data_IF_908072351259
#
_entry.id   IF_908072351259
#
_cell.length_a   1.000
_cell.length_b   1.000
_cell.length_c   1.000
_cell.angle_alpha   90.00
_cell.angle_beta   90.00
_cell.angle_gamma   90.00
#
_symmetry.space_group_name_H-M   'P 1'
#
loop_
_entity.id
_entity.type
_entity.pdbx_description
1 polymer ?
#
# COMPACT_ATOMS: atom_id res chain seq x y z
N UNK A 1 -45.30 5.68 63.46
CA UNK A 1 -44.27 4.70 63.59
C UNK A 1 -43.10 4.75 62.26
N UNK A 2 -42.01 4.94 62.75
CA UNK A 2 -40.61 5.31 61.81
C UNK A 2 -40.65 4.14 61.14
N UNK A 3 -40.30 4.24 59.84
CA UNK A 3 -39.12 3.25 58.82
C UNK A 3 -38.62 3.81 57.72
N UNK A 4 -37.75 4.56 57.53
CA UNK A 4 -36.79 4.48 56.31
C UNK A 4 -35.62 3.90 57.05
N UNK A 5 -34.75 3.05 56.76
CA UNK A 5 -33.88 3.71 55.71
C UNK A 5 -33.22 1.99 54.76
N UNK A 6 -32.13 3.10 53.89
CA UNK A 6 -31.32 2.46 53.03
C UNK A 6 -31.55 1.22 51.85
N UNK A 7 -32.02 1.40 50.48
CA UNK A 7 -30.81 1.51 49.50
C UNK A 7 -30.40 1.90 48.66
N UNK A 8 -29.52 2.11 49.22
CA UNK A 8 -28.05 2.81 48.32
C UNK A 8 -27.15 1.71 48.68
N UNK A 9 -26.42 1.11 47.50
CA UNK A 9 -25.06 0.58 46.92
C UNK A 9 -25.47 -0.58 46.34
N UNK A 10 -25.61 -0.37 44.82
CA UNK A 10 -25.05 -1.32 43.68
C UNK A 10 -25.05 -0.90 42.77
N UNK A 11 -24.22 -0.01 42.27
CA UNK A 11 -24.73 -0.01 40.98
C UNK A 11 -22.97 0.89 40.19
N UNK A 12 -22.25 0.33 41.04
CA UNK A 12 -20.70 0.91 40.32
C UNK A 12 -19.54 -0.28 40.32
N UNK A 13 -20.36 -1.46 40.19
CA UNK A 13 -19.17 -2.71 39.97
C UNK A 13 -18.99 -3.40 38.28
N UNK A 14 -19.35 -2.26 37.46
CA UNK A 14 -18.93 -2.23 36.01
C UNK A 14 -17.85 -1.16 35.63
N UNK A 15 -17.30 -0.87 36.16
CA UNK A 15 -15.80 -0.96 35.83
C UNK A 15 -14.96 -1.57 35.89
N UNK A 16 -15.43 -2.67 34.72
CA UNK A 16 -13.64 -3.50 34.21
C UNK A 16 -12.69 -2.84 33.94
N UNK A 17 -11.79 -2.24 34.78
CA UNK A 17 -10.76 -1.72 34.54
C UNK A 17 -10.42 -1.84 33.03
N UNK A 18 -10.35 -1.44 31.93
CA UNK A 18 -9.60 -1.61 30.79
C UNK A 18 -8.26 -2.31 31.10
N UNK A 19 -7.76 -3.31 31.64
CA UNK A 19 -6.28 -3.95 31.78
C UNK A 19 -5.37 -3.57 30.53
N UNK A 20 -4.66 -2.88 30.96
CA UNK A 20 -3.60 -2.79 30.30
C UNK A 20 -3.16 -3.52 28.95
N UNK A 21 -3.43 -3.54 27.60
CA UNK A 21 -2.64 -4.92 26.89
C UNK A 21 -1.81 -5.25 27.44
N UNK A 22 -1.41 -6.50 27.77
CA UNK A 22 0.02 -7.16 27.86
C UNK A 22 0.88 -6.53 26.46
N UNK A 23 1.92 -6.02 26.84
CA UNK A 23 2.68 -5.92 26.01
C UNK A 23 3.50 -7.37 25.01
N UNK A 24 2.87 -6.92 24.03
CA UNK A 24 3.56 -7.94 22.85
C UNK A 24 4.22 -7.87 22.36
N UNK A 25 5.52 -6.72 22.22
CA UNK A 25 6.73 -6.48 21.70
C UNK A 25 7.04 -5.58 22.81
N UNK A 26 8.44 -5.56 23.07
CA UNK A 26 9.49 -5.20 24.00
C UNK A 26 10.63 -4.20 23.18
N UNK A 27 10.32 -4.10 21.76
CA UNK A 27 11.04 -3.18 21.34
C UNK A 27 10.30 -2.67 19.79
N UNK A 28 10.70 -1.35 18.91
CA UNK A 28 10.36 -1.25 17.21
C UNK A 28 10.63 -2.62 16.55
N UNK A 29 12.37 -3.15 16.84
CA UNK A 29 12.63 -3.89 15.86
C UNK A 29 12.04 -5.20 15.95
N UNK A 30 11.48 -5.54 17.27
CA UNK A 30 10.35 -6.88 17.46
C UNK A 30 8.70 -6.21 16.67
N UNK A 31 8.46 -5.64 16.89
CA UNK A 31 7.10 -4.42 15.80
C UNK A 31 6.99 -5.07 14.55
N UNK A 32 8.52 -4.39 14.18
CA UNK A 32 8.71 -4.74 12.63
C UNK A 32 8.58 -6.09 12.31
N UNK A 33 9.61 -7.17 12.99
CA UNK A 33 9.78 -8.29 12.50
C UNK A 33 8.13 -8.91 12.73
N UNK A 34 7.72 -8.46 13.36
CA UNK A 34 5.88 -9.09 13.36
C UNK A 34 5.08 -8.53 12.34
N UNK A 35 5.51 -7.69 12.09
CA UNK A 35 4.84 -6.91 10.37
C UNK A 35 5.29 -7.67 9.68
N UNK A 36 6.98 -8.01 9.41
CA UNK A 36 7.26 -8.70 8.18
C UNK A 36 6.76 -9.84 8.16
N UNK A 37 6.60 -10.95 9.38
CA UNK A 37 6.26 -11.74 9.16
C UNK A 37 4.66 -12.46 9.02
N UNK A 38 4.17 -10.86 9.29
CA UNK A 38 2.52 -11.05 9.40
C UNK A 38 2.10 -11.00 7.73
N UNK A 39 3.46 -9.96 7.18
CA UNK A 39 2.96 -9.73 5.32
C UNK A 39 3.70 -10.23 4.74
N UNK A 40 4.16 -11.49 4.73
CA UNK A 40 4.82 -12.60 3.99
C UNK A 40 4.10 -12.94 2.65
N UNK A 41 2.93 -12.50 2.86
CA UNK A 41 2.20 -13.13 1.42
C UNK A 41 2.30 -11.58 0.56
N UNK A 42 2.63 -10.56 1.34
CA UNK A 42 2.20 -9.31 0.28
C UNK A 42 3.72 -9.00 -0.25
N UNK A 43 4.65 -8.98 0.54
CA UNK A 43 6.40 -9.44 0.17
C UNK A 43 6.76 -10.12 0.69
N UNK A 44 7.46 -10.88 -0.23
CA UNK A 44 8.21 -12.50 -0.29
C UNK A 44 9.44 -11.94 -0.27
N UNK A 45 9.90 -11.84 1.32
CA UNK A 45 11.50 -11.40 1.01
C UNK A 45 12.23 -12.44 0.89
N UNK A 46 13.13 -12.65 -0.47
CA UNK A 46 14.16 -13.33 -0.91
C UNK A 46 14.55 -14.11 0.16
N UNK A 47 15.18 -14.23 1.46
CA UNK A 47 15.63 -15.15 2.22
C UNK A 47 14.47 -14.92 3.53
N UNK A 48 13.50 -14.72 3.74
CA UNK A 48 12.65 -14.94 5.10
C UNK A 48 11.95 -16.34 4.83
N UNK A 49 13.08 -17.02 6.19
CA UNK A 49 12.79 -18.28 6.45
C UNK A 49 11.56 -18.88 6.92
N UNK A 50 10.58 -18.03 6.40
CA UNK A 50 9.19 -18.29 6.86
C UNK A 50 8.60 -19.64 6.44
N UNK A 51 8.58 -20.41 7.29
CA UNK A 51 8.76 -21.99 7.16
C UNK A 51 6.86 -22.37 6.95
N UNK A 52 6.19 -21.31 7.31
CA UNK A 52 4.84 -22.16 7.28
C UNK A 52 3.54 -20.86 6.96
N UNK A 53 2.45 -20.94 5.70
CA UNK A 53 1.12 -19.73 5.92
C UNK A 53 0.22 -20.18 7.02
N UNK A 54 0.31 -19.22 7.98
CA UNK A 54 -0.71 -19.17 8.62
C UNK A 54 -2.24 -18.95 8.42
N UNK A 55 -3.21 -18.50 9.18
CA UNK A 55 -4.80 -17.83 8.92
C UNK A 55 -4.55 -16.25 8.72
N UNK A 56 -3.24 -15.96 9.63
CA UNK A 56 -3.20 -14.60 9.90
C UNK A 56 -2.02 -14.12 8.95
N UNK A 57 -1.23 -14.74 8.39
CA UNK A 57 -0.48 -14.14 7.14
C UNK A 57 -1.36 -14.45 5.72
N UNK A 58 -2.68 -14.71 5.44
CA UNK A 58 -3.68 -14.58 4.66
C UNK A 58 -3.95 -12.85 4.47
N UNK A 59 -3.55 -11.96 3.47
CA UNK A 59 -3.77 -10.90 3.59
C UNK A 59 -5.28 -10.68 3.56
N UNK A 60 -5.45 -9.39 4.29
CA UNK A 60 -6.62 -8.32 4.59
C UNK A 60 -7.84 -9.24 5.11
N UNK A 61 -7.52 -10.68 5.53
CA UNK A 61 -9.20 -11.29 6.24
C UNK A 61 -9.22 -11.03 7.50
N UNK A 62 -9.75 -11.42 8.39
CA UNK A 62 -10.44 -10.59 9.58
C UNK A 62 -9.08 -10.86 10.49
N UNK A 63 -8.37 -12.10 10.67
CA UNK A 63 -7.49 -12.37 11.35
C UNK A 63 -6.17 -11.76 10.66
N UNK A 64 -6.06 -11.33 9.35
CA UNK A 64 -4.74 -10.62 9.57
C UNK A 64 -5.09 -9.15 9.97
N UNK A 65 -6.22 -8.47 10.08
CA UNK A 65 -6.28 -7.36 10.24
C UNK A 65 -6.33 -6.70 11.51
N UNK A 66 -6.82 -8.00 12.17
CA UNK A 66 -7.07 -7.97 13.77
C UNK A 66 -5.42 -7.85 14.00
N UNK A 67 -4.40 -8.98 13.65
CA UNK A 67 -3.37 -8.88 14.29
C UNK A 67 -2.21 -7.92 13.92
N UNK A 68 -2.64 -7.30 12.83
CA UNK A 68 -2.09 -6.04 11.87
C UNK A 68 -2.38 -4.45 13.16
N UNK A 69 -4.03 -4.84 13.13
CA UNK A 69 -3.83 -3.73 14.56
C UNK A 69 -3.44 -3.47 15.85
N UNK A 70 -3.59 -4.47 16.04
CA UNK A 70 -2.96 -5.30 17.46
C UNK A 70 -1.13 -4.83 17.60
N UNK A 71 -0.55 -5.32 16.41
CA UNK A 71 0.84 -4.49 16.23
C UNK A 71 0.40 -2.76 16.10
N UNK A 72 0.39 -2.20 15.17
CA UNK A 72 -0.24 -1.06 15.49
C UNK A 72 -0.51 0.02 16.71
N UNK A 73 -1.61 -0.48 17.59
CA UNK A 73 -1.92 0.00 18.94
C UNK A 73 -0.34 -0.53 19.44
N UNK A 74 0.06 -1.62 19.64
CA UNK A 74 0.89 -1.21 20.50
C UNK A 74 2.17 -0.37 20.31
N UNK A 75 2.46 -0.14 18.96
CA UNK A 75 3.79 0.69 18.44
C UNK A 75 3.30 2.22 18.65
N UNK A 76 1.94 2.51 18.60
CA UNK A 76 1.16 4.00 19.19
C UNK A 76 1.64 3.91 20.90
N UNK A 77 2.02 3.02 21.68
CA UNK A 77 2.49 3.15 23.13
C UNK A 77 4.04 3.35 23.56
N UNK A 78 4.51 3.03 22.36
CA UNK A 78 6.03 3.05 22.25
C UNK A 78 6.60 4.39 22.70
N UNK A 79 7.61 4.61 22.87
CA UNK A 79 8.58 5.87 23.09
C UNK A 79 9.12 5.84 21.19
N UNK A 80 8.58 6.26 20.47
CA UNK A 80 9.73 6.13 19.03
C UNK A 80 9.95 7.62 18.77
N UNK A 81 11.23 7.71 17.64
CA UNK A 81 11.15 8.88 16.98
C UNK A 81 10.09 9.31 16.18
N UNK A 82 10.35 10.63 15.96
CA UNK A 82 9.14 11.74 15.60
C UNK A 82 9.47 11.13 13.87
N UNK A 83 10.06 10.94 13.57
CA UNK A 83 9.80 10.04 11.96
C UNK A 83 8.98 8.52 12.09
N UNK A 84 9.23 8.04 13.29
CA UNK A 84 8.81 6.79 13.47
C UNK A 84 7.45 6.75 13.70
N UNK A 85 6.99 7.77 14.91
CA UNK A 85 5.84 8.12 15.16
C UNK A 85 4.60 8.82 13.48
N UNK A 86 5.45 9.69 12.91
CA UNK A 86 4.93 10.00 11.52
C UNK A 86 4.23 8.56 10.96
N UNK A 87 5.17 7.35 10.97
CA UNK A 87 4.79 6.62 9.60
C UNK A 87 3.81 5.59 10.56
N UNK A 88 3.79 5.30 11.82
CA UNK A 88 2.90 4.99 12.25
C UNK A 88 1.42 5.37 12.63
N UNK A 89 1.37 6.73 12.43
CA UNK A 89 0.32 7.40 12.36
C UNK A 89 -0.23 7.56 10.57
N UNK A 90 0.61 7.43 9.77
CA UNK A 90 0.14 7.25 8.14
C UNK A 90 -0.80 5.73 8.46
N UNK A 91 0.14 4.74 9.22
CA UNK A 91 -0.40 3.25 8.56
C UNK A 91 -1.46 3.20 9.58
N UNK A 92 -1.86 3.41 10.54
CA UNK A 92 -3.02 3.41 11.22
C UNK A 92 -4.55 4.47 10.25
N UNK A 93 -4.05 5.44 9.91
CA UNK A 93 -5.05 5.77 8.87
C UNK A 93 -4.77 4.89 7.67
N UNK A 94 -4.14 4.27 7.04
CA UNK A 94 -4.08 3.59 6.17
C UNK A 94 -5.31 2.63 6.61
N UNK A 95 -5.21 1.60 7.47
CA UNK A 95 -6.31 0.71 8.19
C UNK A 95 -7.74 1.01 7.62
N UNK A 96 -7.99 2.40 7.80
CA UNK A 96 -9.42 2.90 7.57
C UNK A 96 -9.68 3.23 6.31
N UNK A 97 -9.67 2.84 5.30
CA UNK A 97 -9.20 3.27 4.19
C UNK A 97 -9.60 2.20 3.42
N UNK A 98 -10.23 2.17 2.10
CA UNK A 98 -11.00 0.68 1.17
C UNK A 98 -9.81 -0.53 1.31
N UNK A 99 -8.72 -0.27 0.95
CA UNK A 99 -7.48 -1.44 1.22
C UNK A 99 -8.44 -2.46 1.66
N UNK A 100 -8.84 -2.56 2.99
CA UNK A 100 -9.86 -3.86 3.58
C UNK A 100 -10.98 -4.53 2.30
N UNK A 101 -11.56 -3.51 1.34
CA UNK A 101 -12.41 -4.02 0.16
C UNK A 101 -11.63 -4.57 -0.70
N UNK A 102 -10.23 -4.70 -0.92
CA UNK A 102 -9.32 -4.92 -2.04
C UNK A 102 -8.36 -6.25 -1.22
N UNK A 103 -8.52 -7.17 -1.02
CA UNK A 103 -7.60 -8.21 -0.32
C UNK A 103 -6.65 -8.64 -0.89
N UNK A 104 -6.74 -8.55 -2.63
CA UNK A 104 -5.18 -8.79 -3.13
C UNK A 104 -4.81 -7.39 -3.74
N UNK A 105 -3.83 -6.49 -3.36
CA UNK A 105 -3.23 -5.55 -3.95
C UNK A 105 -2.95 -6.30 -4.96
N UNK A 106 -3.10 -5.11 -6.29
CA UNK A 106 -2.54 -5.48 -7.35
C UNK A 106 -1.35 -4.83 -7.79
N UNK A 107 -0.34 -4.49 -6.92
CA UNK A 107 0.86 -4.20 -7.34
C UNK A 107 2.32 -5.72 -7.04
N UNK A 108 1.34 -6.86 -6.31
CA UNK A 108 1.63 -7.92 -5.85
C UNK A 108 0.84 -9.23 -6.24
N UNK A 109 1.86 -10.15 -6.88
CA UNK A 109 1.19 -11.59 -6.85
C UNK A 109 1.73 -12.32 -6.17
N UNK A 110 0.24 -12.21 -5.06
CA UNK A 110 0.11 -12.83 -3.56
C UNK A 110 0.11 -14.09 -4.02
N UNK A 111 -0.94 -14.46 -4.46
CA UNK A 111 -0.93 -16.41 -4.73
C UNK A 111 0.25 -16.65 -5.18
N UNK A 112 0.86 -15.96 -6.27
CA UNK A 112 1.99 -16.83 -6.47
C UNK A 112 3.16 -17.11 -5.02
N UNK A 113 2.90 -15.89 -4.37
CA UNK A 113 3.84 -16.03 -3.37
C UNK A 113 3.06 -16.86 -1.97
N UNK A 114 2.17 -17.15 -1.75
CA UNK A 114 1.51 -18.33 -1.33
C UNK A 114 1.99 -19.27 -1.38
N UNK A 115 1.93 -19.47 -2.69
CA UNK A 115 2.62 -20.90 -3.27
C UNK A 115 3.93 -21.52 -3.28
N UNK A 116 4.73 -20.10 -3.05
CA UNK A 116 6.19 -20.43 -2.55
C UNK A 116 6.05 -21.36 -1.28
N UNK A 117 5.54 -20.77 0.41
CA UNK A 117 5.01 -21.12 0.92
C UNK A 117 4.58 -22.36 1.61
N UNK A 118 3.58 -22.70 0.78
CA UNK A 118 2.40 -23.99 0.88
C UNK A 118 3.35 -25.12 0.59
N UNK A 119 3.30 -25.97 2.02
CA UNK A 119 3.44 -27.39 2.07
C UNK A 119 2.94 -28.49 1.60
N UNK A 120 1.56 -28.28 2.75
CA UNK A 120 0.60 -29.31 2.32
C UNK A 120 -0.75 -28.79 1.88
N UNK A 121 -1.66 -29.97 2.15
CA UNK A 121 -2.96 -29.67 1.94
C UNK A 121 -4.00 -28.55 2.31
N UNK A 122 -3.57 -28.60 3.83
CA UNK A 122 -4.25 -27.93 4.97
C UNK A 122 -4.08 -26.10 4.35
N UNK A 123 -2.59 -26.36 3.96
CA UNK A 123 -2.15 -24.79 3.42
C UNK A 123 -2.52 -24.38 2.19
N UNK A 124 -2.94 -25.53 1.12
CA UNK A 124 -3.68 -24.96 -0.09
C UNK A 124 -5.12 -24.71 0.25
N UNK A 125 -5.81 -25.50 1.05
CA UNK A 125 -7.12 -25.31 1.63
C UNK A 125 -7.33 -23.96 1.80
N UNK A 126 -6.31 -23.26 2.94
CA UNK A 126 -6.40 -21.92 3.01
C UNK A 126 -6.54 -20.91 2.29
N UNK A 127 -5.51 -20.95 1.08
CA UNK A 127 -5.09 -20.23 -0.29
C UNK A 127 -6.39 -19.95 -1.12
N UNK A 128 -7.22 -22.08 -0.76
CA UNK A 128 -8.44 -21.70 -1.65
C UNK A 128 -9.70 -20.93 -0.80
N UNK A 129 -9.38 -20.74 0.46
CA UNK A 129 -10.56 -20.28 1.40
C UNK A 129 -10.20 -18.79 1.00
N UNK A 130 -8.64 -18.31 0.51
CA UNK A 130 -8.48 -16.85 0.65
C UNK A 130 -9.00 -16.27 -1.17
N UNK A 131 -8.65 -17.27 -1.92
CA UNK A 131 -9.49 -16.58 -2.91
C UNK A 131 -11.17 -16.68 -3.14
N UNK A 132 -11.65 -17.30 -2.76
CA UNK A 132 -13.13 -17.25 -2.40
C UNK A 132 -13.35 -15.83 -1.47
N UNK A 133 -12.63 -15.17 -0.60
CA UNK A 133 -12.55 -14.54 0.44
C UNK A 133 -12.33 -13.33 -0.71
N UNK A 134 -11.83 -13.03 -1.31
CA UNK A 134 -10.67 -11.62 -2.31
C UNK A 134 -12.54 -12.11 -3.36
N UNK A 135 -12.94 -12.43 -3.58
CA UNK A 135 -13.95 -12.73 -4.58
C UNK A 135 -14.95 -12.31 -3.51
N UNK A 136 -15.35 -13.06 -2.50
CA UNK A 136 -16.33 -12.02 -1.68
C UNK A 136 -16.00 -10.70 -1.29
N UNK A 137 -15.44 -10.41 -1.06
CA UNK A 137 -14.73 -8.45 -0.65
C UNK A 137 -15.04 -7.88 -1.96
N UNK A 138 -14.89 -8.59 -3.07
CA UNK A 138 -14.90 -7.67 -4.34
C UNK A 138 -16.58 -7.14 -4.83
N UNK A 139 -17.47 -8.48 -4.49
CA UNK A 139 -18.56 -8.59 -4.83
C UNK A 139 -19.16 -7.30 -3.59
N UNK A 140 -19.03 -7.23 -2.64
CA UNK A 140 -19.31 -6.71 -1.40
C UNK A 140 -18.89 -5.04 -1.41
N UNK A 141 -17.54 -4.69 -2.08
CA UNK A 141 -17.09 -3.87 -2.57
C UNK A 141 -18.14 -2.88 -3.68
N UNK A 142 -17.97 -3.60 -4.48
CA UNK A 142 -19.24 -3.63 -5.68
C UNK A 142 -20.72 -2.69 -5.14
N UNK A 143 -21.26 -3.61 -4.44
CA UNK A 143 -22.24 -2.71 -3.94
C UNK A 143 -21.97 -1.20 -3.24
N UNK A 144 -20.99 -1.21 -2.75
CA UNK A 144 -20.73 0.16 -2.02
C UNK A 144 -19.91 0.87 -3.14
N UNK A 145 -20.29 0.34 -4.11
CA UNK A 145 -20.07 1.28 -5.06
C UNK A 145 -18.04 1.40 -5.26
N UNK A 146 -17.31 0.67 -4.35
CA UNK A 146 -15.50 0.57 -4.40
C UNK A 146 -14.97 -0.31 -5.64
N UNK A 147 -14.76 0.07 -6.40
CA UNK A 147 -14.23 -1.10 -7.73
C UNK A 147 -12.65 -0.93 -8.14
N UNK A 148 -12.38 -1.67 -8.53
CA UNK A 148 -10.78 -1.68 -8.89
C UNK A 148 -10.71 -0.97 -10.32
N UNK A 149 -9.65 -0.18 -10.11
CA UNK A 149 -9.48 0.79 -11.88
C UNK A 149 -9.75 0.10 -12.34
N UNK A 150 -8.70 0.32 -14.12
CA UNK A 150 -8.72 -0.43 -15.18
C UNK A 150 -7.70 -1.42 -14.92
N UNK A 151 -6.47 -1.07 -14.34
CA UNK A 151 -4.84 -1.62 -13.98
C UNK A 151 -5.21 -2.37 -13.27
N UNK A 152 -5.45 -1.76 -12.22
CA UNK A 152 -5.53 -3.11 -10.74
C UNK A 152 -6.04 -3.83 -11.34
N UNK A 153 -7.41 -3.87 -12.26
CA UNK A 153 -8.13 -5.18 -12.95
C UNK A 153 -7.75 -6.14 -13.64
N UNK A 154 -6.74 -5.72 -14.58
CA UNK A 154 -5.85 -5.82 -15.71
C UNK A 154 -4.80 -6.77 -15.06
N UNK A 155 -4.05 -6.19 -14.02
CA UNK A 155 -3.27 -6.96 -12.92
C UNK A 155 -3.80 -8.33 -12.66
N UNK A 156 -4.67 -7.96 -11.60
CA UNK A 156 -5.71 -9.69 -10.92
C UNK A 156 -6.12 -10.71 -11.55
N UNK A 157 -6.52 -10.12 -13.21
CA UNK A 157 -6.66 -11.24 -13.83
C UNK A 157 -5.40 -11.63 -14.57
N UNK A 158 -4.49 -10.71 -14.79
CA UNK A 158 -3.46 -11.79 -15.55
C UNK A 158 -2.29 -12.63 -14.01
N UNK A 159 -2.85 -12.33 -12.62
CA UNK A 159 -2.49 -13.39 -11.66
C UNK A 159 -3.20 -14.69 -11.86
N UNK A 160 -5.07 -14.45 -11.56
CA UNK A 160 -5.28 -15.49 -11.65
C UNK A 160 -5.29 -16.43 -12.99
N UNK A 161 -5.21 -15.80 -14.46
CA UNK A 161 -5.22 -17.18 -15.48
C UNK A 161 -3.35 -17.37 -15.41
N UNK A 162 -2.64 -16.82 -15.30
CA UNK A 162 -1.06 -17.19 -14.81
C UNK A 162 -0.65 -18.53 -13.76
N UNK A 163 -1.70 -18.35 -12.98
CA UNK A 163 -2.00 -19.50 -11.78
C UNK A 163 -2.76 -20.57 -12.56
N UNK A 164 -3.48 -20.22 -13.31
CA UNK A 164 -4.74 -21.57 -14.09
C UNK A 164 -3.69 -22.09 -15.09
N UNK A 165 -2.65 -21.33 -15.58
CA UNK A 165 -2.08 -21.74 -16.75
C UNK A 165 -0.55 -22.81 -16.34
N UNK A 166 -0.72 -22.59 -15.13
CA UNK A 166 0.94 -23.31 -14.51
C UNK A 166 0.79 -24.59 -14.51
N UNK A 167 1.20 -25.76 -14.55
CA UNK A 167 1.23 -26.93 -14.74
C UNK A 167 1.45 -27.82 -13.56
N UNK A 168 1.71 -26.64 -12.32
CA UNK A 168 2.34 -26.70 -10.80
C UNK A 168 1.50 -26.11 -10.43
N UNK A 169 0.47 -25.91 -10.58
CA UNK A 169 -0.91 -25.08 -9.10
C UNK A 169 -1.92 -26.79 -8.75
N UNK A 170 -1.51 -26.32 -7.69
CA UNK A 170 -2.11 -27.76 -6.45
C UNK A 170 -3.73 -27.83 -7.56
N UNK A 171 -3.83 -28.83 -7.54
CA UNK A 171 -5.77 -29.40 -8.02
C UNK A 171 -6.93 -28.58 -7.47
N UNK A 172 -6.56 -28.48 -5.96
CA UNK A 172 -7.29 -28.34 -5.01
C UNK A 172 -8.00 -26.73 -5.25
N UNK A 173 -6.96 -25.83 -6.03
CA UNK A 173 -7.46 -24.15 -6.16
C UNK A 173 -8.44 -24.12 -7.60
N UNK A 174 -8.29 -25.28 -8.80
CA UNK A 174 -8.82 -25.13 -9.58
C UNK A 174 -10.11 -24.53 -9.31
N UNK A 175 -10.79 -24.96 -8.90
CA UNK A 175 -12.39 -24.33 -8.12
C UNK A 175 -12.41 -22.90 -8.03
N UNK A 176 -11.35 -22.24 -7.20
CA UNK A 176 -11.32 -21.18 -6.79
C UNK A 176 -11.17 -20.17 -7.39
N UNK A 177 -9.90 -20.85 -7.83
CA UNK A 177 -9.30 -19.81 -9.63
C UNK A 177 -10.72 -19.48 -10.61
N UNK A 178 -11.15 -20.84 -10.77
CA UNK A 178 -12.20 -20.63 -11.90
C UNK A 178 -13.39 -19.75 -11.67
N UNK A 179 -14.15 -20.18 -10.40
CA UNK A 179 -14.82 -18.70 -10.15
C UNK A 179 -14.69 -17.54 -9.96
N UNK A 180 -13.28 -17.13 -9.41
CA UNK A 180 -12.89 -16.07 -9.35
C UNK A 180 -12.48 -15.43 -11.37
N UNK A 181 -11.77 -16.69 -11.67
CA UNK A 181 -11.54 -16.16 -13.05
C UNK A 181 -13.02 -15.67 -13.71
N UNK A 182 -13.60 -16.29 -13.53
CA UNK A 182 -15.27 -15.84 -14.27
C UNK A 182 -15.66 -14.38 -13.75
N UNK A 183 -15.53 -14.52 -12.48
CA UNK A 183 -16.17 -12.96 -11.43
C UNK A 183 -15.69 -11.51 -12.28
N UNK A 184 -13.74 -11.91 -12.55
CA UNK A 184 -12.90 -11.07 -12.94
C UNK A 184 -13.75 -10.74 -14.90
N UNK A 185 -13.87 -11.73 -15.17
CA UNK A 185 -14.49 -11.74 -16.59
C UNK A 185 -15.25 -10.91 -17.06
N UNK A 186 -16.42 -10.63 -16.05
CA UNK A 186 -17.50 -9.83 -15.82
C UNK A 186 -17.52 -8.58 -15.30
N UNK A 187 -16.50 -8.45 -14.32
CA UNK A 187 -16.10 -7.01 -13.74
C UNK A 187 -16.01 -6.11 -13.97
N UNK A 188 -16.70 -5.10 -13.66
CA UNK A 188 -16.90 -3.73 -14.35
C UNK A 188 -15.64 -2.52 -13.76
N UNK A 189 -14.58 -2.52 -14.13
CA UNK A 189 -13.51 -1.18 -13.36
C UNK A 189 -14.13 0.19 -13.53
N UNK A 190 -14.09 1.38 -12.16
CA UNK A 190 -14.55 2.33 -11.96
C UNK A 190 -13.39 3.16 -13.55
N UNK A 191 -14.00 4.13 -13.86
CA UNK A 191 -13.66 4.91 -14.89
C UNK A 191 -12.34 5.59 -14.29
N UNK A 192 -12.47 6.24 -13.02
CA UNK A 192 -11.34 7.10 -12.87
C UNK A 192 -10.36 6.18 -12.28
N UNK A 193 -8.91 6.39 -12.66
CA UNK A 193 -8.02 5.52 -11.98
C UNK A 193 -6.83 5.93 -11.04
N UNK A 194 -7.13 6.95 -10.48
CA UNK A 194 -6.61 7.62 -9.55
C UNK A 194 -7.68 7.54 -7.85
N UNK A 195 -7.42 7.68 -7.16
CA UNK A 195 -7.78 7.75 -5.67
C UNK A 195 -8.64 8.68 -5.56
N UNK A 196 -8.78 9.63 -5.84
CA UNK A 196 -9.90 10.29 -6.01
C UNK A 196 -11.29 9.85 -6.87
N UNK A 197 -11.38 8.54 -7.39
CA UNK A 197 -12.55 8.17 -7.92
C UNK A 197 -13.03 6.73 -6.40
N UNK A 198 -12.34 6.88 -5.49
CA UNK A 198 -12.55 5.92 -4.68
C UNK A 198 -13.80 7.12 -3.59
N UNK A 199 -14.46 6.30 -2.91
CA UNK A 199 -15.26 7.07 -1.38
C UNK A 199 -13.98 7.02 -0.49
N UNK A 200 -13.93 8.77 -0.32
CA UNK A 200 -13.00 9.20 0.94
C UNK A 200 -11.14 9.57 0.29
N UNK A 201 -11.64 8.91 -1.27
CA UNK A 201 -10.23 9.05 -1.99
C UNK A 201 -9.02 10.12 -1.51
N UNK A 202 -9.98 11.24 -2.09
CA UNK A 202 -9.67 12.41 -1.88
C UNK A 202 -8.87 12.59 -0.69
N UNK A 203 -9.53 12.57 0.23
CA UNK A 203 -8.65 12.04 2.08
C UNK A 203 -7.48 11.41 2.02
N UNK A 204 -7.42 10.16 1.55
CA UNK A 204 -6.61 9.09 1.45
C UNK A 204 -5.64 9.54 0.82
N UNK A 205 -5.69 9.95 -0.11
CA UNK A 205 -4.14 11.05 -1.12
C UNK A 205 -3.79 11.64 -0.63
N UNK A 206 -4.73 12.83 0.64
CA UNK A 206 -4.01 14.31 1.35
C UNK A 206 -3.11 13.34 2.52
N UNK A 207 -3.81 12.31 2.71
CA UNK A 207 -2.89 11.64 4.01
C UNK A 207 -1.54 11.14 3.27
N UNK A 208 -1.45 10.81 2.41
CA UNK A 208 -0.67 10.04 1.46
C UNK A 208 0.63 11.18 1.28
N UNK A 209 -0.06 12.32 0.75
CA UNK A 209 0.92 13.49 0.71
C UNK A 209 1.71 13.79 1.86
N UNK A 210 0.75 13.97 3.08
CA UNK A 210 1.30 14.45 4.26
C UNK A 210 2.14 13.79 5.06
N UNK A 211 2.55 12.54 4.92
CA UNK A 211 3.08 11.58 5.08
C UNK A 211 4.74 11.31 4.33
N UNK A 212 4.42 11.41 2.81
CA UNK A 212 5.52 11.22 1.99
C UNK A 212 6.60 12.77 2.14
N UNK A 213 5.87 13.58 1.84
CA UNK A 213 6.31 14.77 1.71
C UNK A 213 6.87 15.83 2.97
N UNK A 214 6.28 14.83 4.34
CA UNK A 214 6.49 15.27 5.35
C UNK A 214 5.69 16.61 5.78
N UNK A 215 4.86 17.10 4.68
CA UNK A 215 4.89 18.73 5.19
C UNK A 215 3.23 18.71 4.44
N UNK A 216 2.01 19.13 5.25
CA UNK A 216 0.70 19.76 5.51
C UNK A 216 0.27 20.81 4.15
N UNK A 217 0.73 20.39 3.02
CA UNK A 217 0.10 21.61 2.05
C UNK A 217 -0.81 20.32 1.02
N UNK A 218 -1.81 21.78 0.48
CA UNK A 218 -2.76 20.72 0.08
C UNK A 218 -2.52 20.30 -1.32
N UNK A 219 -3.13 20.01 -2.15
CA UNK A 219 -2.59 19.20 -3.56
C UNK A 219 -2.66 20.48 -4.67
N UNK A 220 -2.76 21.57 -4.31
CA UNK A 220 -2.51 22.71 -5.46
C UNK A 220 -1.55 23.66 -5.11
N UNK A 221 -1.10 23.70 -3.59
CA UNK A 221 0.29 24.30 -3.42
C UNK A 221 1.51 23.51 -3.75
N UNK A 222 1.22 22.47 -3.48
CA UNK A 222 2.17 20.96 -4.61
C UNK A 222 2.49 21.26 -5.71
N UNK A 223 1.30 21.61 -6.72
CA UNK A 223 1.31 21.80 -7.88
C UNK A 223 2.05 23.21 -8.40
N UNK A 224 1.63 23.94 -7.83
CA UNK A 224 2.64 25.57 -7.60
C UNK A 224 4.10 25.32 -7.53
N UNK A 225 4.03 24.49 -6.68
CA UNK A 225 6.20 24.78 -6.52
C UNK A 225 6.29 24.05 -7.16
N UNK A 226 5.56 22.81 -7.83
CA UNK A 226 6.25 21.71 -8.73
C UNK A 226 6.43 22.83 -10.11
N UNK A 227 5.37 23.45 -10.61
CA UNK A 227 4.87 23.98 -11.38
C UNK A 227 6.37 25.51 -11.69
N UNK A 228 6.83 25.83 -10.32
CA UNK A 228 7.52 27.16 -10.10
C UNK A 228 9.12 26.43 -10.01
N UNK A 229 9.09 25.43 -9.65
CA UNK A 229 10.74 24.65 -10.15
C UNK A 229 10.92 23.98 -11.27
N UNK A 230 10.07 23.45 -12.18
CA UNK A 230 10.26 23.45 -13.68
C UNK A 230 10.56 24.42 -14.79
N UNK A 231 9.88 26.14 -14.05
CA UNK A 231 10.22 26.74 -14.77
C UNK A 231 11.95 27.15 -14.31
N UNK A 232 12.45 27.01 -13.34
CA UNK A 232 13.72 27.32 -12.88
C UNK A 232 14.89 26.10 -13.58
N UNK A 233 14.40 24.68 -13.36
CA UNK A 233 15.23 23.74 -14.25
C UNK A 233 15.23 24.01 -15.90
N UNK A 234 16.98 24.24 -16.07
CA UNK A 234 17.34 24.97 -17.28
C UNK A 234 16.68 23.23 -18.29
N UNK A 235 16.16 23.31 -19.61
CA UNK A 235 15.44 23.19 -20.78
C UNK A 235 16.24 21.27 -20.82
N UNK A 236 17.40 21.23 -20.37
CA UNK A 236 18.04 19.97 -21.37
C UNK A 236 17.01 18.61 -20.54
N UNK A 237 16.39 18.19 -21.43
CA UNK A 237 15.90 16.86 -21.04
C UNK A 237 17.25 15.44 -20.90
N UNK A 238 17.56 15.39 -19.84
CA UNK A 238 18.58 14.44 -19.80
C UNK A 238 18.03 13.29 -20.29
N UNK A 239 18.52 11.82 -20.75
CA UNK A 239 18.51 10.43 -20.98
C UNK A 239 17.88 9.72 -19.79
N UNK A 240 16.66 9.63 -19.42
CA UNK A 240 16.38 8.39 -17.92
C UNK A 240 16.01 7.58 -18.37
N UNK A 241 16.73 6.45 -17.81
CA UNK A 241 16.57 4.62 -17.68
C UNK A 241 15.02 4.86 -16.55
N UNK A 242 14.43 3.89 -17.29
CA UNK A 242 13.38 3.70 -16.38
C UNK A 242 13.55 2.13 -16.31
N UNK A 243 13.71 1.34 -15.37
CA UNK A 243 13.46 -0.17 -15.19
C UNK A 243 12.20 -0.74 -15.34
N UNK A 244 11.66 -1.97 -15.34
CA UNK A 244 10.74 -2.66 -14.91
C UNK A 244 10.82 -3.70 -13.69
N UNK A 245 10.09 -3.53 -12.54
CA UNK A 245 10.65 -3.79 -11.10
C UNK A 245 9.11 -4.16 -10.68
N UNK A 246 9.17 -5.00 -9.62
CA UNK A 246 8.21 -5.26 -8.61
C UNK A 246 8.09 -4.62 -7.70
N UNK A 247 8.76 -3.90 -7.48
CA UNK A 247 9.25 -2.21 -6.37
C UNK A 247 8.83 -1.06 -7.19
N UNK A 248 8.70 -0.14 -6.12
CA UNK A 248 8.45 1.02 -6.91
C UNK A 248 9.59 1.46 -7.61
N UNK A 249 9.83 2.74 -8.62
CA UNK A 249 11.03 3.43 -9.07
C UNK A 249 11.92 3.62 -7.95
N UNK A 250 11.16 4.26 -6.97
CA UNK A 250 11.85 4.98 -5.83
C UNK A 250 12.65 4.45 -5.04
N UNK A 251 11.67 3.02 -5.02
CA UNK A 251 12.62 1.94 -3.84
C UNK A 251 13.72 1.35 -4.56
N UNK A 252 13.66 1.39 -6.01
CA UNK A 252 14.94 0.54 -6.95
C UNK A 252 15.79 1.70 -6.88
N UNK A 253 15.61 2.71 -7.16
CA UNK A 253 17.38 4.01 -6.73
C UNK A 253 17.28 4.03 -5.70
N UNK A 254 16.59 4.12 -4.39
CA UNK A 254 17.34 3.84 -3.27
C UNK A 254 17.83 2.47 -2.54
N UNK A 255 17.88 1.40 -2.88
CA UNK A 255 17.86 -0.32 -2.87
C UNK A 255 19.44 -0.20 -2.84
N UNK A 256 20.30 0.44 -3.33
CA UNK A 256 21.85 0.43 -2.99
C UNK A 256 22.70 0.31 -1.52
N UNK A 257 22.06 0.90 -0.77
CA UNK A 257 22.90 1.13 0.55
C UNK A 257 22.11 1.46 1.66
N UNK A 258 21.91 0.96 2.39
CA UNK A 258 21.80 1.01 3.99
C UNK A 258 19.86 1.43 4.27
N UNK A 259 19.73 0.55 5.00
CA UNK A 259 18.23 0.30 4.93
C UNK A 259 17.60 1.01 6.50
N UNK A 260 16.96 2.32 6.56
CA UNK A 260 16.44 2.96 7.49
C UNK A 260 15.24 2.51 8.00
N UNK A 261 15.34 1.26 8.88
CA UNK A 261 14.27 0.29 9.13
C UNK A 261 12.77 1.24 9.03
N UNK A 262 11.91 0.52 8.56
CA UNK A 262 10.54 1.27 8.38
C UNK A 262 9.62 -0.19 8.68
N UNK A 263 7.85 0.79 8.85
CA UNK A 263 7.07 -0.57 9.22
C UNK A 263 6.32 -0.61 7.65
N UNK A 264 6.21 -0.29 6.65
CA UNK A 264 5.52 -0.11 5.59
C UNK A 264 6.18 -1.35 4.91
N UNK A 265 5.48 -2.52 4.41
CA UNK A 265 6.08 -3.26 3.35
C UNK A 265 6.10 -2.56 1.71
N UNK A 266 5.23 -1.95 1.64
CA UNK A 266 5.03 -1.19 0.27
C UNK A 266 6.09 -0.54 0.23
N UNK A 267 6.82 -0.51 1.06
CA UNK A 267 8.46 0.84 0.95
C UNK A 267 9.64 -0.22 1.55
N UNK A 268 9.27 -1.30 1.03
CA UNK A 268 10.12 -2.10 1.40
C UNK A 268 10.73 -2.34 2.94
N UNK A 269 9.93 -2.19 3.56
CA UNK A 269 10.01 -1.90 5.08
C UNK A 269 11.07 -0.73 5.64
N UNK A 270 10.98 0.43 4.65
CA UNK A 270 11.97 1.22 5.05
C UNK A 270 11.49 2.88 5.56
N UNK A 271 12.05 3.31 5.72
CA UNK A 271 11.28 4.94 6.36
C UNK A 271 11.74 5.90 5.27
N UNK A 272 11.11 5.84 4.27
CA UNK A 272 10.86 6.30 2.67
C UNK A 272 11.44 7.39 3.62
N UNK A 273 10.24 8.76 3.65
CA UNK A 273 10.90 10.23 3.72
C UNK A 273 12.14 10.47 4.09
N UNK A 274 12.90 9.83 5.06
CA UNK A 274 14.03 10.16 5.88
C UNK A 274 15.38 9.61 4.68
N UNK A 275 14.63 8.42 3.77
CA UNK A 275 15.90 8.41 3.31
C UNK A 275 16.38 8.75 2.17
N UNK A 276 15.13 9.14 1.50
CA UNK A 276 14.35 9.86 0.38
C UNK A 276 15.45 11.30 0.72
N UNK A 277 15.26 11.64 1.84
CA UNK A 277 15.83 13.59 2.13
C UNK A 277 17.62 13.17 2.20
N UNK A 278 18.08 11.55 2.85
CA UNK A 278 19.10 11.61 3.17
C UNK A 278 19.99 11.09 1.65
N UNK A 279 19.60 10.91 0.78
CA UNK A 279 20.13 10.55 -0.67
C UNK A 279 20.32 11.83 -1.43
N UNK A 280 21.00 11.84 -1.86
CA UNK A 280 21.54 12.76 -3.34
C UNK A 280 20.91 12.41 -4.93
N UNK A 281 20.59 13.62 -5.07
CA UNK A 281 19.65 12.91 -6.95
C UNK A 281 20.91 13.65 -7.58
N UNK A 282 20.74 12.87 -8.62
CA UNK A 282 21.54 13.27 -10.51
C UNK A 282 20.45 14.05 -10.42
N UNK A 283 21.03 15.38 -11.19
CA UNK A 283 19.91 15.69 -11.93
C UNK A 283 19.07 15.35 -13.11
N UNK A 284 18.78 13.98 -13.94
CA UNK A 284 18.31 13.32 -14.36
C UNK A 284 17.05 12.67 -13.44
N UNK A 285 17.52 12.32 -12.28
CA UNK A 285 16.44 11.73 -11.53
C UNK A 285 15.81 12.84 -10.68
N UNK A 286 16.17 14.42 -10.33
CA UNK A 286 15.35 15.50 -10.02
C UNK A 286 14.30 15.63 -11.03
N UNK A 287 15.26 15.37 -12.35
CA UNK A 287 13.54 15.55 -13.63
C UNK A 287 12.62 15.03 -13.05
N UNK A 288 13.01 13.06 -13.33
CA UNK A 288 12.14 11.99 -12.97
C UNK A 288 11.18 12.42 -12.14
N UNK A 289 11.49 12.36 -11.11
CA UNK A 289 10.47 12.92 -9.45
C UNK A 289 9.78 13.78 -9.44
N UNK A 290 10.76 14.90 -10.29
CA UNK A 290 9.59 16.44 -10.54
C UNK A 290 8.56 15.97 -11.02
N UNK A 291 9.12 15.03 -12.47
CA UNK A 291 7.80 14.77 -13.46
C UNK A 291 6.58 13.67 -12.97
N UNK A 292 7.25 13.05 -12.32
CA UNK A 292 6.26 11.62 -11.24
C UNK A 292 5.41 12.49 -10.07
N UNK A 293 5.79 13.41 -9.57
CA UNK A 293 5.04 14.02 -8.71
C UNK A 293 3.67 15.03 -9.54
N UNK A 294 4.24 15.75 -10.48
CA UNK A 294 3.12 16.38 -11.62
C UNK A 294 2.21 15.44 -11.88
N UNK A 295 2.40 14.20 -12.04
CA UNK A 295 1.57 13.32 -12.97
C UNK A 295 0.84 12.44 -11.75
N UNK A 296 1.56 12.34 -10.87
CA UNK A 296 0.84 12.01 -9.30
C UNK A 296 0.05 12.69 -8.32
N UNK A 297 -0.13 14.11 -8.47
CA UNK A 297 -1.20 15.32 -8.35
C UNK A 297 -2.15 14.72 -9.57
N UNK A 298 -1.60 14.84 -10.99
CA UNK A 298 -2.92 14.63 -12.32
C UNK A 298 -3.95 13.34 -11.90
N UNK A 299 -2.85 12.26 -11.77
CA UNK A 299 -4.28 11.25 -11.50
C UNK A 299 -4.97 11.16 -10.45
N UNK A 300 -4.19 11.48 -9.29
CA UNK A 300 -4.97 11.38 -7.87
C UNK A 300 -5.69 11.87 -7.38
N UNK A 301 -5.68 13.32 -8.06
CA UNK A 301 -6.49 14.79 -7.36
C UNK A 301 -7.10 15.44 -8.76
N UNK A 302 -6.55 15.65 -10.00
CA UNK A 302 -7.17 15.82 -11.34
C UNK A 302 -7.98 15.08 -12.03
N UNK A 303 -7.75 13.82 -11.63
CA UNK A 303 -8.46 12.60 -12.32
C UNK A 303 -7.91 12.16 -13.57
N UNK A 304 -6.71 12.58 -14.41
CA UNK A 304 -6.13 12.36 -15.09
C UNK A 304 -6.29 10.51 -15.54
N UNK A 305 -6.38 10.80 -16.62
CA UNK A 305 -6.59 9.43 -17.79
C UNK A 305 -5.20 9.23 -18.06
N UNK A 306 -4.93 7.82 -18.19
CA UNK A 306 -3.45 6.95 -18.28
C UNK A 306 -3.21 7.62 -19.55
N UNK A 307 -4.14 8.01 -20.85
CA UNK A 307 -3.35 8.84 -21.25
C UNK A 307 -2.99 10.05 -21.53
N UNK A 308 -3.69 11.00 -20.35
CA UNK A 308 -2.80 12.09 -20.22
C UNK A 308 -1.98 12.25 -19.31
N UNK A 309 -1.74 11.08 -18.05
CA UNK A 309 -0.56 10.97 -17.32
C UNK A 309 1.08 10.57 -18.21
N UNK A 310 0.30 9.59 -19.14
CA UNK A 310 1.87 9.29 -20.31
C UNK A 310 2.02 10.37 -20.90
N UNK A 311 1.32 11.22 -21.50
CA UNK A 311 1.37 12.03 -22.16
C UNK A 311 2.81 13.28 -21.26
N UNK A 312 1.80 13.50 -20.12
CA UNK A 312 2.71 14.16 -19.71
C UNK A 312 4.19 13.79 -19.20
N UNK A 313 4.15 12.63 -18.99
CA UNK A 313 5.54 12.22 -18.61
C UNK A 313 6.34 12.04 -19.99
N UNK A 314 5.66 11.74 -21.18
CA UNK A 314 6.48 11.87 -22.14
C UNK A 314 6.89 13.52 -22.67
N UNK A 315 6.23 14.62 -22.17
CA UNK A 315 6.67 15.68 -22.89
C UNK A 315 7.51 16.31 -21.44
N UNK A 316 7.69 15.79 -20.22
CA UNK A 316 8.65 16.07 -19.20
C UNK A 316 10.04 15.26 -19.70
N UNK A 317 10.18 14.35 -19.70
CA UNK A 317 11.13 13.45 -20.26
C UNK A 317 11.38 13.15 -21.36
N UNK A 318 12.92 12.21 -21.25
CA UNK A 318 12.91 11.85 -22.20
C UNK A 318 13.30 10.16 -22.35
N UNK A 319 11.85 9.69 -22.43
CA UNK A 319 11.75 8.22 -22.25
C UNK A 319 11.03 8.11 -23.79
N UNK A 320 10.64 6.10 -23.69
CA UNK A 320 9.97 5.38 -24.66
C UNK A 320 8.38 5.44 -24.21
N UNK A 321 7.31 5.09 -24.84
CA UNK A 321 6.26 5.02 -24.37
C UNK A 321 5.62 4.14 -23.60
N UNK A 322 6.92 2.97 -23.09
CA UNK A 322 6.80 1.77 -22.40
C UNK A 322 7.64 1.93 -21.41
N UNK A 323 8.15 3.02 -21.28
CA UNK A 323 8.94 3.40 -19.73
C UNK A 323 7.74 4.09 -19.34
N UNK A 324 7.32 5.18 -19.98
CA UNK A 324 6.25 6.35 -19.44
C UNK A 324 5.02 5.31 -18.88
N UNK A 325 4.35 4.46 -19.63
CA UNK A 325 3.19 3.32 -19.27
C UNK A 325 4.26 2.54 -17.81
N UNK A 326 5.29 2.13 -17.03
CA UNK A 326 5.74 1.58 -16.75
C UNK A 326 6.07 3.08 -14.74
N UNK A 327 5.74 4.34 -15.45
CA UNK A 327 6.00 5.27 -14.21
C UNK A 327 4.50 5.52 -14.58
N UNK A 328 3.41 5.65 -15.01
CA UNK A 328 2.29 5.72 -14.69
C UNK A 328 1.90 4.31 -13.78
N UNK A 329 1.98 3.00 -14.19
CA UNK A 329 1.55 2.20 -12.86
C UNK A 329 2.15 2.24 -11.70
N UNK A 330 3.51 3.09 -11.62
CA UNK A 330 4.38 2.75 -10.43
C UNK A 330 3.45 4.05 -9.91
N UNK A 331 2.98 5.18 -10.05
CA UNK A 331 2.14 6.66 -10.13
C UNK A 331 1.01 5.35 -9.17
N UNK A 332 0.41 4.74 -9.90
CA UNK A 332 -1.44 4.17 -9.56
C UNK A 332 -1.04 2.89 -8.84
N UNK A 333 -0.08 2.23 -8.18
CA UNK A 333 0.66 1.18 -7.52
C UNK A 333 1.01 2.06 -6.00
N UNK A 334 2.20 2.99 -6.50
CA UNK A 334 2.48 3.57 -5.06
C UNK A 334 2.15 5.38 -5.13
N UNK A 335 0.94 5.84 -4.64
CA UNK A 335 0.74 6.93 -4.71
C UNK A 335 0.84 7.76 -3.52
N UNK A 336 1.47 9.23 -4.27
CA UNK A 336 2.55 10.01 -3.28
C UNK A 336 3.95 9.44 -3.00
N UNK A 337 4.14 8.68 -3.18
CA UNK A 337 5.98 7.78 -2.58
C UNK A 337 7.03 8.40 -3.47
N UNK A 338 6.59 9.16 -4.51
CA UNK A 338 7.28 10.34 -5.13
C UNK A 338 7.94 12.14 -4.77
N UNK A 339 6.52 11.96 -3.51
CA UNK A 339 6.66 13.06 -2.70
C UNK A 339 8.02 13.03 -1.35
N UNK A 340 8.29 11.78 -1.43
CA UNK A 340 9.61 11.59 -0.74
C UNK A 340 10.56 12.32 -0.17
N UNK A 341 11.08 13.03 -2.23
CA UNK A 341 11.92 14.14 -2.59
C UNK A 341 10.99 15.18 -2.19
N UNK A 342 10.13 15.51 -1.97
CA UNK A 342 9.66 17.26 -1.60
C UNK A 342 10.78 17.85 -0.74
N UNK A 343 11.18 17.69 -0.18
CA UNK A 343 11.80 18.86 0.96
C UNK A 343 12.91 18.99 0.39
N UNK A 344 13.68 18.30 -0.59
CA UNK A 344 15.05 18.33 -0.99
C UNK A 344 14.52 19.00 -2.85
N UNK A 345 13.29 18.92 -3.52
CA UNK A 345 13.64 19.37 -4.45
C UNK A 345 12.66 20.99 -4.13
N UNK A 346 11.27 21.15 -3.47
CA UNK A 346 10.51 22.04 -3.63
C UNK A 346 10.48 22.76 -2.43
N UNK A 347 10.96 22.64 -1.01
CA UNK A 347 10.87 23.15 0.23
C UNK A 347 12.49 24.11 -0.05
#
# INVERSE_FOLDING_TARGET
MKKTPIISLLFCLLLTSCSKPTDIFSSYEEAQSALISLNTALSAQPNSQVTQLSNEQLPFTDAYLERRHAIYQQLMQMQLSAEQTNQVNYLVIAERFPERYFAWPAQTNVLANMLTMAKNDAQYKNIEQWLRFVKSQLEAAEQSNLKLNKVEHSYLKKYVQQAINRTNTPVELNAALSELNNYLADYKPRGSIGLSGLANGSQWYQSKLNYFANAVLSPLEWLSRIDSKFKSMQSQKQQTTVEASNASQLTTLLLTDSKIAGLDWLTGYTLLPLRANASQLEPADELLYMAMMETDLGVHYHAWTLSQARLNLLKRLNISEEEATLLVEDILFYPGQAFSFAPQLLN
#
